data_IF_340208473412
#
_entry.id   IF_340208473412
#
_cell.length_a   1.000
_cell.length_b   1.000
_cell.length_c   1.000
_cell.angle_alpha   90.00
_cell.angle_beta   90.00
_cell.angle_gamma   90.00
#
_symmetry.space_group_name_H-M   'P 1'
#
loop_
_entity.id
_entity.type
_entity.pdbx_description
1 polymer ?
#
# COMPACT_ATOMS: atom_id res chain seq x y z
N UNK A 1 3.24 40.03 -14.32
CA UNK A 1 3.10 39.21 -13.09
C UNK A 1 3.83 37.79 -13.56
N UNK A 2 4.53 37.72 -12.52
CA UNK A 2 5.84 36.20 -12.84
C UNK A 2 5.07 35.19 -12.65
N UNK A 3 4.69 34.36 -13.44
CA UNK A 3 4.11 32.56 -12.80
C UNK A 3 5.69 32.48 -12.16
N UNK A 4 5.57 32.09 -10.70
CA UNK A 4 6.10 31.36 -10.61
C UNK A 4 5.67 29.56 -11.15
N UNK A 5 6.91 29.48 -11.75
CA UNK A 5 6.79 28.14 -12.73
C UNK A 5 7.51 27.10 -11.66
N UNK A 6 6.69 25.97 -10.35
CA UNK A 6 6.42 25.28 -9.94
C UNK A 6 6.33 24.33 -10.84
N UNK A 7 7.90 23.65 -11.56
CA UNK A 7 7.38 22.71 -12.52
C UNK A 7 7.23 21.87 -11.67
N UNK A 8 6.05 21.42 -11.77
CA UNK A 8 5.78 19.68 -10.86
C UNK A 8 6.55 18.96 -11.82
N UNK A 9 7.30 18.22 -11.02
CA UNK A 9 7.63 16.87 -11.86
C UNK A 9 7.06 15.25 -11.83
N UNK A 10 6.72 15.27 -13.06
CA UNK A 10 5.59 13.85 -13.81
C UNK A 10 6.65 13.06 -13.69
N UNK A 11 6.96 11.82 -13.31
CA UNK A 11 7.38 10.71 -13.53
C UNK A 11 6.46 9.42 -13.89
N UNK A 12 6.98 8.52 -15.02
CA UNK A 12 6.36 7.05 -14.83
C UNK A 12 6.18 6.56 -12.92
N UNK A 13 5.28 5.88 -13.00
CA UNK A 13 4.91 4.39 -11.72
C UNK A 13 6.03 3.69 -12.10
N UNK A 14 6.12 3.37 -10.75
CA UNK A 14 7.17 1.91 -10.30
C UNK A 14 6.37 1.06 -10.45
N UNK A 15 7.24 -0.21 -10.66
CA UNK A 15 5.79 -1.80 -10.37
C UNK A 15 5.20 -1.67 -9.42
N UNK A 16 6.01 -1.05 -8.14
CA UNK A 16 5.70 -1.72 -6.56
C UNK A 16 4.60 -0.20 -6.45
N UNK A 17 4.59 0.81 -7.14
CA UNK A 17 3.55 1.34 -6.69
C UNK A 17 2.40 1.47 -7.41
N UNK A 18 1.73 0.03 -8.04
CA UNK A 18 0.61 0.08 -9.02
C UNK A 18 -0.24 -0.03 -7.91
N UNK A 19 -0.31 -0.12 -6.59
CA UNK A 19 -1.30 -0.84 -5.51
C UNK A 19 -2.25 0.66 -5.57
N UNK A 20 -1.51 2.30 -5.90
CA UNK A 20 -1.54 3.46 -5.24
C UNK A 20 -2.37 3.53 -6.51
N UNK A 21 -2.73 3.33 -7.73
CA UNK A 21 -3.28 3.82 -8.64
C UNK A 21 -4.73 3.15 -8.79
N UNK A 22 -5.05 1.93 -7.30
CA UNK A 22 -6.19 1.67 -7.33
C UNK A 22 -7.25 1.92 -6.42
N UNK A 23 -8.36 1.84 -5.99
CA UNK A 23 -9.48 2.11 -4.83
C UNK A 23 -8.98 1.08 -4.26
N UNK A 24 -8.02 1.09 -3.19
CA UNK A 24 -7.85 0.49 -1.61
C UNK A 24 -8.78 -0.56 -1.10
N UNK A 25 -8.78 -0.85 0.00
CA UNK A 25 -10.06 -1.19 1.19
C UNK A 25 -10.21 0.06 2.07
N UNK A 26 -11.11 1.08 2.15
CA UNK A 26 -11.04 1.82 2.92
C UNK A 26 -9.88 1.98 4.67
N UNK A 27 -9.49 1.00 4.92
CA UNK A 27 -8.65 0.82 5.91
C UNK A 27 -7.42 1.04 5.69
N UNK A 28 -7.24 0.73 4.21
CA UNK A 28 -5.89 1.10 3.13
C UNK A 28 -5.84 2.94 3.10
N UNK A 29 -6.96 3.05 2.59
CA UNK A 29 -7.10 4.05 2.29
C UNK A 29 -6.60 5.45 4.08
N UNK A 30 -6.85 4.54 4.95
CA UNK A 30 -6.60 5.38 6.23
C UNK A 30 -5.23 4.97 6.17
N UNK A 31 -4.86 4.05 6.39
CA UNK A 31 -2.91 4.01 6.57
C UNK A 31 -2.45 4.60 5.53
N UNK A 32 -2.78 4.81 4.05
CA UNK A 32 -1.88 5.32 3.06
C UNK A 32 -2.00 6.94 3.12
N UNK A 33 -2.80 7.42 3.79
CA UNK A 33 -3.45 9.01 4.34
C UNK A 33 -4.11 9.33 2.75
N UNK A 34 -5.11 8.32 2.52
CA UNK A 34 -5.58 8.80 0.92
C UNK A 34 -6.91 10.19 1.41
N UNK A 35 -6.46 11.16 1.11
CA UNK A 35 -7.69 12.34 0.80
C UNK A 35 -8.68 12.14 0.03
N UNK A 36 -8.76 11.81 -1.26
CA UNK A 36 -9.72 11.33 -2.08
C UNK A 36 -9.05 11.48 -3.37
N UNK A 37 -9.98 11.54 -4.95
CA UNK A 37 -9.87 11.05 -5.86
C UNK A 37 -10.71 12.18 -7.18
N UNK A 38 -9.77 13.26 -8.33
CA UNK A 38 -10.58 13.27 -9.10
C UNK A 38 -10.83 12.18 -10.00
N UNK A 39 -11.99 12.22 -10.56
CA UNK A 39 -12.25 11.34 -11.68
C UNK A 39 -12.73 12.07 -12.99
N UNK A 40 -12.04 11.83 -13.90
CA UNK A 40 -11.76 12.57 -15.02
C UNK A 40 -12.40 11.97 -16.73
N UNK A 41 -13.22 12.57 -17.12
CA UNK A 41 -13.29 12.08 -18.77
C UNK A 41 -13.31 13.19 -19.80
N UNK A 42 -12.69 12.76 -20.75
CA UNK A 42 -12.60 14.01 -22.66
C UNK A 42 -13.25 13.69 -22.94
N UNK A 43 -15.09 12.99 -22.48
CA UNK A 43 -15.99 13.21 -23.70
C UNK A 43 -16.05 12.51 -24.54
N UNK A 44 -16.94 12.03 -25.48
CA UNK A 44 -16.83 11.35 -27.21
C UNK A 44 -15.85 12.40 -27.80
N UNK A 45 -15.80 13.22 -27.23
CA UNK A 45 -15.19 14.02 -28.68
C UNK A 45 -13.38 13.94 -28.44
N UNK A 46 -13.27 13.95 -27.19
CA UNK A 46 -11.95 13.45 -26.91
C UNK A 46 -11.72 14.59 -26.73
N UNK A 47 -11.80 15.97 -26.66
CA UNK A 47 -11.33 17.32 -26.57
C UNK A 47 -12.44 18.26 -25.40
N UNK A 48 -13.25 17.27 -24.08
CA UNK A 48 -13.75 17.53 -23.12
C UNK A 48 -13.24 18.03 -21.91
N UNK A 49 -13.16 17.99 -20.62
CA UNK A 49 -12.68 17.72 -19.50
C UNK A 49 -13.53 17.68 -18.37
N UNK A 50 -14.40 16.68 -18.15
CA UNK A 50 -15.46 16.00 -17.69
C UNK A 50 -14.44 15.76 -16.07
N UNK A 51 -14.54 16.31 -14.73
CA UNK A 51 -14.21 16.17 -13.72
C UNK A 51 -15.44 15.89 -12.29
N UNK A 52 -15.11 15.04 -11.75
CA UNK A 52 -15.67 14.94 -10.31
C UNK A 52 -14.88 14.35 -8.81
N UNK A 53 -14.96 15.28 -7.95
CA UNK A 53 -13.99 14.72 -6.52
C UNK A 53 -15.15 14.22 -5.87
N UNK A 54 -14.35 13.20 -5.54
CA UNK A 54 -14.88 12.04 -4.41
C UNK A 54 -13.57 12.29 -3.63
N UNK A 55 -14.22 12.36 -2.30
CA UNK A 55 -13.71 12.11 -0.94
C UNK A 55 -13.85 10.89 -0.24
N UNK A 56 -12.33 10.55 0.25
CA UNK A 56 -11.97 8.99 0.68
C UNK A 56 -11.30 8.86 2.42
N UNK A 57 -10.68 10.19 2.61
CA UNK A 57 -10.09 10.25 3.68
C UNK A 57 -10.84 10.82 4.46
N UNK A 58 -10.58 11.19 5.97
CA UNK A 58 -11.37 12.33 7.07
C UNK A 58 -11.44 13.36 5.83
N UNK A 59 -12.46 14.30 6.78
CA UNK A 59 -12.83 15.60 5.78
C UNK A 59 -12.03 16.57 5.98
N UNK A 60 -10.87 16.42 7.47
CA UNK A 60 -9.86 17.58 8.03
C UNK A 60 -9.21 17.38 6.32
N UNK A 61 -8.25 16.44 5.85
CA UNK A 61 -7.64 16.40 5.11
C UNK A 61 -8.05 17.07 3.46
N UNK A 62 -9.21 17.75 3.53
CA UNK A 62 -9.86 17.97 2.04
C UNK A 62 -9.59 19.57 2.38
N UNK A 63 -8.50 20.31 3.06
CA UNK A 63 -8.08 21.13 3.70
C UNK A 63 -8.31 22.28 2.83
N UNK A 64 -8.45 23.79 2.52
CA UNK A 64 -8.88 24.59 1.74
C UNK A 64 -6.87 24.79 1.19
N UNK A 65 -5.92 24.90 1.60
CA UNK A 65 -4.75 24.60 1.31
C UNK A 65 -4.31 23.57 0.33
N UNK A 66 -4.62 22.49 0.54
CA UNK A 66 -4.94 20.99 -0.22
C UNK A 66 -5.20 21.48 -1.41
N UNK A 67 -7.10 21.78 -1.89
CA UNK A 67 -7.53 22.24 -2.44
C UNK A 67 -6.52 23.27 -3.39
N UNK A 68 -6.22 23.79 -2.95
CA UNK A 68 -5.44 25.21 -4.07
C UNK A 68 -4.03 24.53 -4.49
N UNK A 69 -3.97 23.48 -3.66
CA UNK A 69 -2.62 22.74 -4.67
C UNK A 69 -3.23 21.69 -5.12
N UNK A 70 -4.12 21.02 -5.12
CA UNK A 70 -4.40 20.09 -6.32
C UNK A 70 -5.26 21.09 -7.26
N UNK A 71 -5.52 22.12 -7.47
CA UNK A 71 -5.57 23.27 -8.75
C UNK A 71 -4.52 23.44 -9.25
N UNK A 72 -3.62 23.53 -8.82
CA UNK A 72 -2.12 23.91 -9.66
C UNK A 72 -1.78 22.62 -10.27
N UNK A 73 -1.38 21.56 -9.37
CA UNK A 73 -1.28 20.47 -9.61
C UNK A 73 -2.03 19.78 -11.21
N UNK A 74 -3.58 19.88 -10.81
CA UNK A 74 -3.92 19.79 -12.07
C UNK A 74 -4.15 20.55 -13.26
N UNK A 75 -4.35 22.08 -12.55
CA UNK A 75 -3.90 22.63 -14.33
C UNK A 75 -2.53 22.47 -15.17
N UNK A 76 -1.43 22.69 -14.37
CA UNK A 76 -0.32 22.27 -15.09
C UNK A 76 -0.69 20.83 -16.06
N UNK A 77 -0.56 19.43 -15.46
CA UNK A 77 -1.22 18.52 -15.95
C UNK A 77 -1.84 18.99 -17.08
N UNK A 78 -2.96 20.03 -17.15
CA UNK A 78 -4.11 20.04 -18.03
C UNK A 78 -3.48 20.82 -18.95
N UNK A 79 -1.92 20.96 -18.95
CA UNK A 79 -1.15 21.48 -20.82
C UNK A 79 -0.09 20.59 -21.20
N UNK A 80 -0.04 19.55 -20.49
CA UNK A 80 0.16 18.40 -21.17
C UNK A 80 -1.07 16.80 -20.95
N UNK A 81 -0.37 16.12 -20.32
CA UNK A 81 -1.04 14.82 -20.50
C UNK A 81 -2.84 14.52 -19.93
N UNK A 82 -2.97 15.82 -19.22
CA UNK A 82 -4.50 16.09 -19.27
C UNK A 82 -5.15 16.99 -20.48
N UNK A 83 -4.59 17.26 -21.11
CA UNK A 83 -5.02 18.37 -22.33
C UNK A 83 -6.21 17.65 -23.07
N UNK A 84 -6.29 16.99 -23.79
CA UNK A 84 -7.16 15.94 -24.20
C UNK A 84 -6.78 14.27 -24.23
N UNK A 85 -7.80 13.71 -24.73
CA UNK A 85 -7.62 12.10 -24.63
C UNK A 85 -6.46 12.00 -25.58
N UNK A 86 -6.16 12.60 -27.00
CA UNK A 86 -5.33 12.21 -27.70
C UNK A 86 -3.74 12.58 -27.35
N UNK A 87 -3.87 13.63 -26.78
CA UNK A 87 -2.56 13.97 -25.60
C UNK A 87 -2.57 13.25 -24.38
N UNK A 88 -3.29 12.48 -24.10
CA UNK A 88 -3.14 11.67 -23.21
C UNK A 88 -2.53 10.47 -23.57
N UNK A 89 -3.31 9.68 -24.81
CA UNK A 89 -2.95 8.62 -25.74
C UNK A 89 -1.12 8.79 -26.05
N UNK A 90 -0.92 9.75 -26.46
CA UNK A 90 0.57 9.85 -27.31
C UNK A 90 1.88 10.22 -25.93
N UNK A 91 0.97 10.80 -24.34
CA UNK A 91 1.94 10.82 -23.43
C UNK A 91 2.02 9.52 -22.96
N UNK A 92 1.41 8.58 -22.88
CA UNK A 92 1.38 7.39 -22.23
C UNK A 92 2.18 6.38 -23.20
N UNK A 93 2.20 6.32 -24.54
CA UNK A 93 2.94 5.81 -25.33
C UNK A 93 4.79 6.07 -25.34
N UNK A 94 4.90 7.38 -25.04
CA UNK A 94 6.13 8.10 -24.77
C UNK A 94 6.98 8.11 -23.91
N UNK A 95 5.87 7.88 -22.50
CA UNK A 95 6.39 8.00 -21.16
C UNK A 95 6.69 6.39 -20.45
N UNK A 96 6.09 5.62 -20.95
CA UNK A 96 6.16 4.11 -20.25
C UNK A 96 4.70 4.47 -19.13
N UNK A 97 5.11 4.09 -17.68
CA UNK A 97 4.18 4.01 -16.44
C UNK A 97 3.57 2.47 -16.73
N UNK A 98 3.26 1.94 -17.78
CA UNK A 98 2.26 0.66 -17.89
C UNK A 98 2.04 0.33 -16.31
N UNK A 99 0.51 0.10 -16.11
CA UNK A 99 0.62 -0.81 -14.65
C UNK A 99 -0.89 -1.67 -15.01
N UNK A 100 -0.55 -2.80 -14.72
CA UNK A 100 -1.51 -3.85 -14.29
C UNK A 100 -2.72 -3.46 -13.30
N UNK A 101 -3.78 -4.37 -13.86
CA UNK A 101 -4.83 -4.65 -12.48
C UNK A 101 -6.28 -4.15 -13.78
N UNK A 102 -6.06 -3.27 -14.58
CA UNK A 102 -7.58 -2.74 -15.31
C UNK A 102 -8.03 -3.62 -16.25
N UNK A 103 -9.06 -3.69 -16.76
CA UNK A 103 -9.27 -4.56 -17.82
C UNK A 103 -9.21 -3.56 -19.11
N UNK A 104 -8.75 -3.09 -19.34
CA UNK A 104 -8.15 -1.98 -20.07
C UNK A 104 -6.42 -1.97 -19.78
N UNK A 105 -5.46 -1.68 -20.75
CA UNK A 105 -4.31 -1.11 -20.66
C UNK A 105 -3.88 0.23 -19.80
N UNK A 106 -3.94 0.63 -18.48
CA UNK A 106 -3.75 1.80 -17.69
C UNK A 106 -2.11 2.32 -17.80
N UNK A 107 -2.06 3.56 -17.51
CA UNK A 107 -1.00 4.04 -17.41
C UNK A 107 -0.52 5.08 -16.24
N UNK A 108 0.26 4.67 -15.28
CA UNK A 108 0.10 5.47 -13.70
C UNK A 108 1.34 6.67 -14.14
N UNK A 109 1.46 7.80 -13.48
CA UNK A 109 2.28 8.89 -13.21
C UNK A 109 2.04 9.51 -12.14
N UNK A 110 3.37 9.65 -11.32
CA UNK A 110 3.73 10.39 -9.82
C UNK A 110 3.96 11.69 -9.95
N UNK A 111 3.15 12.63 -9.06
CA UNK A 111 3.75 13.87 -8.81
C UNK A 111 3.68 14.09 -7.49
N UNK A 112 5.16 14.44 -6.87
CA UNK A 112 5.27 14.58 -5.28
C UNK A 112 5.35 15.71 -5.60
N UNK A 113 4.98 16.36 -4.26
CA UNK A 113 5.26 18.18 -3.47
C UNK A 113 5.91 18.07 -2.35
N UNK A 114 5.61 18.81 -1.30
CA UNK A 114 6.37 18.39 -0.46
C UNK A 114 5.43 17.93 0.91
N UNK A 115 4.05 17.81 0.67
CA UNK A 115 3.23 17.59 1.82
C UNK A 115 2.51 16.35 0.50
N UNK A 116 2.46 15.84 -0.27
CA UNK A 116 1.36 15.34 -0.80
C UNK A 116 1.85 14.65 -2.49
N UNK A 117 1.40 13.62 -2.69
CA UNK A 117 1.60 12.99 -4.09
C UNK A 117 0.19 12.68 -4.69
N UNK A 118 0.64 12.73 -5.86
CA UNK A 118 -0.19 12.65 -6.76
C UNK A 118 -0.19 11.24 -7.79
N UNK A 119 -1.40 10.84 -7.76
CA UNK A 119 -1.21 9.03 -8.40
C UNK A 119 -1.89 9.61 -9.59
N UNK A 120 -1.57 10.08 -10.58
CA UNK A 120 -2.36 10.13 -12.17
C UNK A 120 -2.52 9.29 -12.38
N UNK A 121 -4.18 7.74 -12.65
CA UNK A 121 -3.87 7.02 -14.16
C UNK A 121 -4.33 7.49 -14.69
N UNK A 122 -3.94 6.82 -16.02
CA UNK A 122 -5.01 7.41 -17.30
C UNK A 122 -5.11 5.75 -17.93
N UNK A 123 -6.26 6.19 -18.57
CA UNK A 123 -6.75 4.78 -19.58
C UNK A 123 -7.32 5.84 -21.32
N UNK A 124 -6.71 6.14 -22.06
CA UNK A 124 -6.47 6.35 -23.13
C UNK A 124 -7.89 5.52 -24.03
N UNK A 125 -8.24 5.18 -23.71
CA UNK A 125 -9.28 4.01 -24.51
C UNK A 125 -10.65 4.38 -24.76
N UNK A 126 -11.26 4.73 -25.35
CA UNK A 126 -12.51 5.54 -25.79
C UNK A 126 -13.61 4.60 -24.83
N UNK A 127 -14.89 5.43 -24.59
CA UNK A 127 -16.24 4.92 -24.00
C UNK A 127 -15.87 4.40 -22.02
N UNK A 128 -14.96 5.06 -21.73
CA UNK A 128 -14.33 5.10 -20.36
C UNK A 128 -14.01 6.14 -19.81
N UNK A 129 -14.27 6.06 -18.50
CA UNK A 129 -13.35 7.40 -17.58
C UNK A 129 -11.72 7.07 -17.99
N UNK A 130 -11.54 8.53 -18.66
CA UNK A 130 -10.12 8.61 -18.92
C UNK A 130 -9.04 8.76 -18.02
N UNK A 131 -9.31 9.35 -16.76
CA UNK A 131 -8.33 9.57 -15.44
C UNK A 131 -9.13 9.81 -14.33
N UNK A 132 -7.99 9.26 -13.23
CA UNK A 132 -8.13 9.22 -11.97
C UNK A 132 -6.99 9.58 -11.57
N UNK A 133 -6.78 10.75 -10.70
CA UNK A 133 -5.72 11.10 -9.60
C UNK A 133 -6.67 11.28 -8.45
N UNK A 134 -5.21 10.37 -7.65
CA UNK A 134 -5.71 9.93 -6.18
C UNK A 134 -4.74 11.17 -5.44
N UNK A 135 -5.20 11.76 -4.41
CA UNK A 135 -3.95 12.13 -3.81
C UNK A 135 -4.09 11.47 -2.35
N UNK A 136 -2.33 11.42 -1.62
CA UNK A 136 -2.54 10.88 -0.21
C UNK A 136 -1.67 12.43 0.62
N UNK A 137 -1.64 11.88 1.08
CA UNK A 137 -1.13 13.16 2.36
C UNK A 137 0.00 11.97 2.70
N UNK A 138 1.55 13.23 2.45
CA UNK A 138 2.64 12.16 3.01
C UNK A 138 2.95 12.52 4.39
N UNK A 139 2.28 14.00 4.52
CA UNK A 139 2.72 13.35 6.70
C UNK A 139 1.59 12.67 7.14
N UNK A 140 0.55 12.57 6.85
CA UNK A 140 -0.17 11.69 7.09
C UNK A 140 0.49 10.00 6.67
N UNK A 141 0.44 9.50 5.82
CA UNK A 141 1.05 8.40 5.22
C UNK A 141 2.04 7.55 6.01
N UNK A 142 3.62 9.24 6.48
CA UNK A 142 4.93 8.46 7.03
C UNK A 142 3.84 8.80 8.70
N UNK A 143 3.09 9.24 9.35
CA UNK A 143 2.89 9.27 10.93
C UNK A 143 1.57 8.01 10.54
N UNK A 144 0.91 7.52 9.98
CA UNK A 144 0.40 5.56 9.97
C UNK A 144 1.46 4.87 10.02
N UNK A 145 2.53 5.24 8.85
CA UNK A 145 3.15 3.88 8.76
C UNK A 145 4.30 4.04 9.76
N UNK A 146 4.54 4.84 10.46
CA UNK A 146 5.22 5.09 11.86
C UNK A 146 4.69 4.19 13.20
N UNK A 147 3.06 4.41 13.29
CA UNK A 147 2.54 3.95 13.77
C UNK A 147 1.63 2.33 13.84
N UNK A 148 1.50 2.07 12.62
CA UNK A 148 1.91 0.42 12.35
C UNK A 148 2.54 -0.07 13.17
N UNK A 149 2.10 -0.45 14.32
CA UNK A 149 2.91 -2.18 15.34
C UNK A 149 2.90 -2.64 14.11
N UNK A 150 4.19 -3.49 13.81
CA UNK A 150 4.78 -4.82 12.96
C UNK A 150 3.51 -5.67 13.57
N UNK A 151 3.47 -6.45 12.49
CA UNK A 151 2.51 -7.29 12.74
C UNK A 151 2.79 -8.55 13.83
N UNK A 152 2.14 -9.18 14.98
CA UNK A 152 3.08 -9.68 15.84
C UNK A 152 2.72 -11.20 15.50
N UNK A 153 1.58 -11.30 14.59
CA UNK A 153 0.94 -12.99 14.24
C UNK A 153 -0.06 -13.28 13.82
N UNK A 154 -0.57 -13.95 12.82
CA UNK A 154 -1.86 -13.97 11.96
C UNK A 154 -2.36 -15.88 13.26
N UNK A 155 -3.33 -15.54 12.70
CA UNK A 155 -3.91 -17.16 12.85
C UNK A 155 -5.19 -17.12 12.08
N UNK A 156 -5.58 -18.35 11.51
CA UNK A 156 -6.69 -18.82 10.25
C UNK A 156 -7.62 -19.57 10.75
N UNK A 157 -8.50 -20.33 10.29
CA UNK A 157 -9.31 -21.19 10.92
C UNK A 157 -9.79 -22.09 9.20
N UNK A 158 -10.36 -23.52 9.61
CA UNK A 158 -10.13 -24.20 8.35
C UNK A 158 -11.73 -23.71 7.90
N UNK A 159 -12.36 -22.77 8.27
CA UNK A 159 -13.78 -22.27 7.60
C UNK A 159 -13.51 -20.75 6.69
N UNK A 160 -12.29 -20.60 7.12
CA UNK A 160 -11.63 -19.50 5.98
C UNK A 160 -11.33 -18.18 6.88
N UNK A 161 -11.96 -18.05 8.06
CA UNK A 161 -11.78 -16.73 8.89
C UNK A 161 -10.40 -16.65 9.19
N UNK A 162 -9.60 -15.08 9.08
CA UNK A 162 -8.85 -15.34 9.57
C UNK A 162 -8.45 -13.67 10.39
N UNK A 163 -7.72 -13.58 11.20
CA UNK A 163 -7.51 -12.54 12.45
C UNK A 163 -5.99 -12.07 12.52
N UNK A 164 -5.34 -11.01 12.28
CA UNK A 164 -4.43 -10.58 12.60
C UNK A 164 -4.35 -9.38 13.43
N UNK A 165 -3.06 -9.52 14.24
CA UNK A 165 -2.44 -9.30 15.92
C UNK A 165 -1.79 -8.58 15.75
N UNK A 166 -1.44 -7.06 16.31
CA UNK A 166 -0.27 -5.77 16.23
C UNK A 166 -0.51 -6.19 17.82
N UNK A 167 -1.24 -6.85 18.96
CA UNK A 167 -0.45 -6.96 20.00
C UNK A 167 -0.15 -8.53 20.58
N UNK A 168 1.01 -8.40 21.11
CA UNK A 168 1.45 -9.59 21.46
C UNK A 168 0.74 -10.55 22.67
N UNK A 169 0.10 -9.82 23.78
CA UNK A 169 -0.49 -10.40 24.43
C UNK A 169 -2.02 -11.07 24.18
N UNK A 170 -2.48 -10.15 23.37
CA UNK A 170 -3.74 -10.64 22.48
C UNK A 170 -3.30 -11.84 21.46
N UNK A 171 -2.39 -11.52 20.57
CA UNK A 171 -1.72 -12.73 19.67
C UNK A 171 -1.61 -14.00 20.75
N UNK A 172 -1.19 -14.03 21.71
CA UNK A 172 -0.16 -15.31 22.88
C UNK A 172 -1.86 -15.82 23.23
N UNK A 173 -2.93 -14.68 23.89
CA UNK A 173 -3.64 -15.32 24.32
C UNK A 173 -4.65 -16.27 23.34
N UNK A 174 -4.97 -15.64 22.31
CA UNK A 174 -5.70 -16.44 21.53
C UNK A 174 -4.87 -17.27 20.55
N UNK A 175 -3.89 -17.86 20.72
CA UNK A 175 -3.07 -18.79 20.48
C UNK A 175 -3.32 -20.10 21.58
N UNK A 176 -3.23 -19.43 22.81
CA UNK A 176 -3.18 -20.53 24.20
C UNK A 176 -4.76 -21.13 24.29
N UNK A 177 -5.58 -20.17 23.88
CA UNK A 177 -6.96 -20.61 24.08
C UNK A 177 -7.55 -21.33 22.99
N UNK A 178 -7.08 -20.96 21.79
CA UNK A 178 -7.84 -22.05 20.12
C UNK A 178 -6.84 -23.04 19.96
N UNK A 179 -5.95 -23.01 20.44
CA UNK A 179 -4.94 -24.20 19.94
C UNK A 179 -5.16 -25.83 20.67
N UNK A 180 -5.88 -25.54 21.79
CA UNK A 180 -6.50 -27.33 22.30
C UNK A 180 -8.29 -27.04 20.89
N UNK A 181 -8.44 -26.51 20.17
CA UNK A 181 -9.57 -26.71 19.49
C UNK A 181 -8.93 -26.98 18.57
N UNK A 182 -8.18 -27.30 17.53
CA UNK A 182 -7.18 -27.09 16.59
C UNK A 182 -8.05 -28.17 15.82
N UNK A 183 -8.34 -29.87 16.52
CA UNK A 183 -8.62 -30.67 15.93
C UNK A 183 -10.38 -30.46 15.06
N UNK A 184 -10.61 -29.48 15.90
CA UNK A 184 -12.39 -29.23 15.14
C UNK A 184 -12.58 -27.92 14.36
N UNK A 185 -11.78 -27.09 14.60
CA UNK A 185 -11.72 -25.63 14.28
C UNK A 185 -10.90 -25.43 13.04
N UNK A 186 -9.62 -26.42 12.92
CA UNK A 186 -8.73 -26.76 11.98
C UNK A 186 -7.73 -25.35 12.31
N UNK A 187 -7.62 -24.71 13.74
CA UNK A 187 -6.95 -23.59 13.59
C UNK A 187 -5.29 -23.73 13.71
N UNK A 188 -4.73 -22.85 12.71
CA UNK A 188 -2.83 -22.44 12.32
C UNK A 188 -3.06 -21.13 13.05
N UNK A 189 -1.59 -20.71 13.31
CA UNK A 189 -0.90 -19.32 13.82
C UNK A 189 0.30 -19.21 12.66
N UNK A 190 0.53 -17.92 12.50
CA UNK A 190 1.56 -17.92 11.79
C UNK A 190 2.44 -16.51 12.56
N UNK A 191 3.72 -16.79 13.33
CA UNK A 191 4.65 -15.76 14.34
C UNK A 191 4.97 -14.78 13.12
N UNK A 192 4.71 -13.51 12.64
CA UNK A 192 5.20 -12.80 11.94
C UNK A 192 6.52 -11.82 12.70
N UNK A 193 6.25 -11.50 14.00
CA UNK A 193 7.62 -10.22 14.73
C UNK A 193 8.81 -11.52 14.75
N UNK A 194 9.68 -10.75 14.84
CA UNK A 194 11.00 -11.36 15.25
C UNK A 194 11.80 -10.88 16.43
N UNK A 195 10.25 -10.42 17.27
CA UNK A 195 10.64 -10.37 18.88
C UNK A 195 10.64 -11.52 19.71
N UNK A 196 12.24 -12.14 19.72
CA UNK A 196 13.24 -12.89 20.63
C UNK A 196 11.72 -13.63 22.13
N UNK A 197 11.12 -12.70 22.54
CA UNK A 197 10.04 -12.95 23.57
C UNK A 197 8.66 -13.36 23.56
N UNK A 198 8.56 -12.58 22.19
CA UNK A 198 6.94 -13.44 21.54
C UNK A 198 7.23 -14.77 20.72
N UNK A 199 8.00 -15.27 20.04
CA UNK A 199 8.66 -16.36 19.84
C UNK A 199 9.03 -17.48 20.71
N UNK A 200 9.34 -17.42 21.74
CA UNK A 200 9.59 -18.21 22.80
C UNK A 200 8.32 -18.87 23.74
N UNK A 201 7.47 -17.27 23.56
CA UNK A 201 6.25 -17.24 24.62
C UNK A 201 5.33 -18.48 23.67
N UNK A 202 4.96 -18.19 22.34
CA UNK A 202 4.79 -19.05 21.71
C UNK A 202 5.32 -20.85 21.42
N UNK A 203 6.62 -20.94 21.66
CA UNK A 203 7.13 -22.32 21.69
C UNK A 203 6.82 -23.04 23.06
N UNK A 204 7.35 -22.38 24.08
CA UNK A 204 6.47 -22.25 25.76
C UNK A 204 4.93 -23.10 25.54
N UNK A 205 4.20 -22.13 24.71
CA UNK A 205 2.93 -23.14 24.69
C UNK A 205 2.49 -23.39 24.25
N UNK A 206 3.25 -24.42 23.30
CA UNK A 206 3.46 -25.42 22.17
C UNK A 206 3.61 -26.44 22.75
N UNK A 207 5.02 -26.44 23.62
CA UNK A 207 5.29 -27.29 24.49
C UNK A 207 4.54 -27.63 25.45
N UNK A 208 4.17 -27.19 26.42
CA UNK A 208 3.27 -26.99 27.82
C UNK A 208 1.91 -27.99 26.72
N UNK A 209 1.23 -27.94 25.48
CA UNK A 209 0.23 -28.25 24.89
C UNK A 209 0.78 -29.80 24.07
N UNK A 210 1.64 -30.02 23.49
CA UNK A 210 2.38 -31.25 22.93
C UNK A 210 3.37 -31.98 23.61
N UNK A 211 3.91 -31.17 24.31
CA UNK A 211 5.23 -32.09 25.27
C UNK A 211 6.54 -32.64 24.29
N UNK A 212 6.90 -33.53 24.87
CA UNK A 212 7.73 -33.85 23.80
C UNK A 212 6.92 -34.51 22.41
N UNK A 213 5.64 -34.37 22.11
CA UNK A 213 5.58 -34.44 20.83
C UNK A 213 5.04 -33.20 20.23
N UNK A 214 5.74 -32.01 20.87
CA UNK A 214 5.81 -30.67 20.04
C UNK A 214 6.38 -30.60 18.64
N UNK A 215 5.40 -30.23 17.04
CA UNK A 215 6.18 -30.09 15.89
C UNK A 215 7.26 -28.98 16.21
N UNK A 216 8.99 -29.74 16.45
CA UNK A 216 9.94 -28.92 16.21
C UNK A 216 9.89 -27.93 14.95
N UNK A 217 9.69 -26.56 15.32
CA UNK A 217 10.11 -25.64 14.35
C UNK A 217 11.81 -25.93 14.46
N UNK A 218 12.72 -27.03 14.19
CA UNK A 218 13.99 -27.14 14.04
C UNK A 218 14.85 -26.59 13.13
N UNK A 219 14.07 -25.18 12.68
CA UNK A 219 14.73 -24.92 11.47
C UNK A 219 14.86 -22.79 12.11
N UNK A 220 15.74 -22.71 11.87
CA UNK A 220 16.41 -21.30 11.97
C UNK A 220 16.67 -20.27 13.22
N UNK A 221 17.07 -20.99 14.05
CA UNK A 221 18.18 -20.74 15.39
C UNK A 221 19.33 -21.42 15.98
N UNK A 222 20.02 -21.26 14.40
CA UNK A 222 21.20 -20.88 15.07
C UNK A 222 22.08 -19.74 13.57
N UNK A 223 22.90 -19.05 14.70
CA UNK A 223 23.45 -18.09 14.19
C UNK A 223 24.82 -18.71 13.60
N UNK A 224 24.65 -18.75 12.13
CA UNK A 224 26.18 -18.91 11.10
C UNK A 224 27.41 -18.91 12.04
N UNK A 225 28.11 -19.93 13.22
CA UNK A 225 29.80 -19.96 13.22
C UNK A 225 30.34 -18.87 12.01
N UNK A 226 31.13 -18.15 12.28
CA UNK A 226 31.96 -17.52 11.22
C UNK A 226 33.31 -18.40 11.50
N UNK A 227 33.23 -19.46 10.24
CA UNK A 227 34.26 -20.02 9.86
C UNK A 227 35.01 -19.53 8.94
N UNK A 228 36.41 -18.71 9.53
CA UNK A 228 37.51 -18.17 9.30
C UNK A 228 38.72 -17.51 9.80
N UNK A 229 39.13 -18.03 10.94
CA UNK A 229 40.49 -18.21 11.60
C UNK A 229 40.78 -19.60 11.50
N UNK A 230 41.75 -20.09 10.84
CA UNK A 230 42.98 -20.64 10.41
C UNK A 230 44.09 -20.34 11.57
N UNK A 231 44.74 -20.59 12.85
CA UNK A 231 46.00 -20.87 13.06
C UNK A 231 46.44 -22.16 13.14
N UNK A 232 47.86 -22.17 12.76
CA UNK A 232 48.74 -22.94 13.33
C UNK A 232 48.62 -24.60 12.39
N UNK A 233 49.50 -25.30 11.79
CA UNK A 233 50.82 -25.04 12.06
C UNK A 233 51.86 -27.33 12.12
N UNK A 234 52.58 -27.01 11.35
CA UNK A 234 53.75 -28.23 11.18
C UNK A 234 54.18 -27.97 10.28
#
# INVERSE_FOLDING_TARGET
MLKNATQFHIRPARPEEAGLFYTPHPEEDKRLGTVGHVRMDFGRSGNEFWHTWWPRGPEELNSPVFKAELQEVVDTLRESVLKNRFAMERFCYEHGGKISGGWTQNYGYVVETEHYRYCLRCNPSPGDYNGYCTAYDLDVQRQNMAQDKPLVGRVSYANGDAQEFTDAEAFLKCVREELPYRPTTGFRYEVLTDDPVVRKAVDDIIFDFYGEEAPCQQEDHEPRPEQGMTFGGM
#
